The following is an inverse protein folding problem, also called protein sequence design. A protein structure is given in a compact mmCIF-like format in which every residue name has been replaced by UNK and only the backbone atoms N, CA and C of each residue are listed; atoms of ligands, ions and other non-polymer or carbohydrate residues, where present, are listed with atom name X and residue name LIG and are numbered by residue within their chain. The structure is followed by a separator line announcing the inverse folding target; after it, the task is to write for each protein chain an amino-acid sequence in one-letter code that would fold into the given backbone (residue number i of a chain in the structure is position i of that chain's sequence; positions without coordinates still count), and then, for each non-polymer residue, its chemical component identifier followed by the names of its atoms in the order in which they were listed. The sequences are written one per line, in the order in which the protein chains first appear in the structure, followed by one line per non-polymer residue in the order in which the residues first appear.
data_IF_847292079299
#
_entry.id   IF_847292079299
#
_cell.length_a   1.000
_cell.length_b   1.000
_cell.length_c   1.000
_cell.angle_alpha   90.00
_cell.angle_beta   90.00
_cell.angle_gamma   90.00
#
_symmetry.space_group_name_H-M   'P 1'
#
loop_
_entity.id
_entity.type
_entity.pdbx_description
1 polymer ?
#
# COMPACT_ATOMS: atom_id res chain seq x y z
N UNK A 1 26.98 -80.21 -43.69
CA UNK A 1 25.75 -79.20 -44.19
C UNK A 1 25.70 -78.20 -43.61
N UNK A 2 25.83 -77.00 -44.56
CA UNK A 2 25.67 -75.34 -44.47
C UNK A 2 24.35 -75.15 -43.11
N UNK A 3 24.33 -74.33 -42.31
CA UNK A 3 23.62 -72.54 -42.46
C UNK A 3 24.24 -71.61 -41.46
N UNK A 4 24.47 -70.43 -42.31
CA UNK A 4 25.10 -69.56 -41.92
C UNK A 4 23.64 -68.77 -41.97
N UNK A 5 22.98 -67.82 -40.38
CA UNK A 5 22.31 -67.23 -40.34
C UNK A 5 22.87 -65.95 -40.55
N UNK A 6 22.81 -65.13 -41.25
CA UNK A 6 23.15 -63.35 -41.10
C UNK A 6 21.89 -62.80 -40.34
N UNK A 7 21.89 -62.51 -39.39
CA UNK A 7 21.72 -61.02 -38.54
C UNK A 7 21.73 -60.28 -39.10
N UNK A 8 20.18 -59.86 -39.84
CA UNK A 8 20.24 -57.98 -39.98
C UNK A 8 19.61 -57.58 -38.46
N UNK A 9 20.93 -56.86 -38.11
CA UNK A 9 20.48 -55.28 -37.62
C UNK A 9 19.74 -54.04 -37.97
N UNK A 10 18.72 -54.21 -37.93
CA UNK A 10 17.78 -53.16 -38.87
C UNK A 10 18.07 -51.98 -37.68
N UNK A 11 18.39 -50.91 -38.31
CA UNK A 11 18.81 -49.57 -37.22
C UNK A 11 17.60 -48.85 -37.29
N UNK A 12 16.59 -49.54 -37.78
CA UNK A 12 15.35 -48.10 -37.95
C UNK A 12 14.99 -48.25 -36.35
N UNK A 13 14.97 -49.49 -35.78
CA UNK A 13 13.75 -49.59 -34.16
C UNK A 13 14.87 -48.36 -33.28
N UNK A 14 15.80 -48.67 -33.14
CA UNK A 14 17.05 -47.72 -32.37
C UNK A 14 16.85 -46.10 -32.60
N UNK A 15 17.04 -46.32 -33.82
CA UNK A 15 16.72 -44.82 -34.71
C UNK A 15 15.27 -43.84 -34.18
N UNK A 16 14.08 -44.55 -34.25
CA UNK A 16 12.70 -44.55 -33.66
C UNK A 16 12.43 -44.53 -32.95
N UNK A 17 12.91 -44.82 -31.75
CA UNK A 17 13.00 -45.11 -30.08
C UNK A 17 14.04 -43.72 -29.75
N UNK A 18 15.25 -43.25 -30.24
CA UNK A 18 16.04 -42.05 -30.09
C UNK A 18 14.85 -40.98 -30.44
N UNK A 19 15.01 -40.91 -31.69
CA UNK A 19 13.32 -39.61 -32.34
C UNK A 19 12.46 -39.53 -31.08
N UNK A 20 11.87 -40.68 -30.46
CA UNK A 20 10.54 -40.69 -29.95
C UNK A 20 11.09 -40.06 -28.40
N UNK A 21 12.22 -40.30 -27.91
CA UNK A 21 12.69 -39.47 -26.47
C UNK A 21 13.32 -38.32 -26.84
N UNK A 22 13.81 -38.14 -28.04
CA UNK A 22 13.85 -36.72 -28.21
C UNK A 22 13.13 -35.59 -28.73
N UNK A 23 12.22 -36.30 -29.01
CA UNK A 23 10.89 -35.77 -28.97
C UNK A 23 9.61 -35.50 -27.41
N UNK A 24 9.92 -36.67 -26.76
CA UNK A 24 9.60 -35.89 -25.89
C UNK A 24 10.92 -35.19 -24.27
N UNK A 25 11.81 -34.46 -24.63
CA UNK A 25 12.88 -33.80 -24.00
C UNK A 25 12.39 -32.47 -24.52
N UNK A 26 11.17 -31.90 -23.99
CA UNK A 26 10.80 -30.52 -23.96
C UNK A 26 12.04 -30.09 -23.07
N UNK A 27 12.86 -28.89 -23.59
CA UNK A 27 13.75 -28.27 -22.66
C UNK A 27 12.81 -27.23 -21.61
N UNK A 28 12.56 -28.05 -20.57
CA UNK A 28 11.57 -27.58 -19.90
C UNK A 28 12.40 -26.57 -18.75
N UNK A 29 12.58 -25.75 -18.45
CA UNK A 29 13.69 -24.97 -17.25
C UNK A 29 12.48 -25.43 -15.84
N UNK A 30 12.95 -26.42 -15.38
CA UNK A 30 12.02 -26.58 -13.86
C UNK A 30 11.43 -25.67 -12.58
N UNK A 31 12.69 -24.15 -12.95
CA UNK A 31 13.07 -23.55 -11.90
C UNK A 31 13.83 -23.83 -10.98
N UNK A 32 13.93 -22.84 -10.02
CA UNK A 32 15.06 -23.02 -8.65
C UNK A 32 14.27 -22.48 -7.73
N UNK A 33 14.04 -23.45 -6.82
CA UNK A 33 13.48 -23.48 -5.39
C UNK A 33 15.07 -22.90 -4.88
N UNK A 34 14.33 -21.96 -3.80
CA UNK A 34 15.45 -21.36 -2.90
C UNK A 34 15.72 -23.01 -1.47
N UNK A 35 16.61 -22.89 -0.78
CA UNK A 35 16.78 -23.68 0.34
C UNK A 35 16.03 -22.95 1.77
N UNK A 36 15.78 -21.95 1.11
CA UNK A 36 15.16 -20.74 2.48
C UNK A 36 14.41 -21.92 2.83
N UNK A 37 14.07 -21.89 3.73
CA UNK A 37 13.18 -22.56 5.01
C UNK A 37 12.20 -21.07 5.63
N UNK A 38 11.36 -20.85 5.85
CA UNK A 38 11.03 -19.81 6.70
C UNK A 38 10.91 -20.69 8.24
N UNK A 39 10.87 -19.82 9.44
CA UNK A 39 10.38 -20.11 10.72
C UNK A 39 9.21 -20.86 10.59
N UNK A 40 8.91 -21.80 11.22
CA UNK A 40 7.65 -23.11 11.44
C UNK A 40 6.45 -21.85 12.11
N UNK A 41 6.87 -20.83 13.62
CA UNK A 41 6.31 -20.07 13.52
C UNK A 41 5.28 -19.26 13.32
N UNK A 42 4.23 -18.39 13.66
CA UNK A 42 3.41 -17.26 12.54
C UNK A 42 4.35 -15.98 13.05
N UNK A 43 4.20 -15.13 12.24
CA UNK A 43 4.93 -13.74 12.86
C UNK A 43 3.91 -13.10 13.66
N UNK A 44 3.99 -12.48 14.51
CA UNK A 44 3.00 -11.91 15.62
C UNK A 44 2.64 -10.42 15.31
N UNK A 45 1.41 -9.77 15.14
CA UNK A 45 1.54 -8.71 15.20
C UNK A 45 2.01 -7.45 16.32
N UNK A 46 2.30 -6.65 15.75
CA UNK A 46 3.14 -5.53 16.62
C UNK A 46 2.46 -5.18 17.57
N UNK A 47 2.87 -4.72 18.99
CA UNK A 47 1.94 -4.33 20.20
C UNK A 47 1.32 -3.06 19.65
N UNK A 48 0.21 -2.35 20.03
CA UNK A 48 -0.25 -1.36 19.63
C UNK A 48 0.16 -0.27 20.65
N UNK A 49 0.82 -0.66 21.95
CA UNK A 49 1.93 0.46 22.07
C UNK A 49 3.46 0.57 21.82
N UNK A 50 3.33 0.05 20.94
CA UNK A 50 4.97 -0.04 20.22
C UNK A 50 5.29 1.24 19.13
N UNK A 51 6.44 1.44 19.46
CA UNK A 51 7.04 2.99 18.96
C UNK A 51 6.54 3.03 17.23
N UNK A 52 6.56 1.77 16.43
CA UNK A 52 6.48 2.04 15.59
C UNK A 52 5.14 2.53 14.83
N UNK A 53 4.33 2.12 15.77
CA UNK A 53 2.55 2.81 15.79
C UNK A 53 2.53 4.25 16.57
N UNK A 54 3.98 4.70 16.95
CA UNK A 54 3.53 5.75 17.89
C UNK A 54 3.05 6.96 17.38
N UNK A 55 1.98 7.69 17.94
CA UNK A 55 1.11 8.86 17.30
C UNK A 55 2.41 9.86 17.37
N UNK A 56 2.70 11.02 16.38
CA UNK A 56 3.82 11.98 16.42
C UNK A 56 3.67 12.65 17.29
N UNK A 57 5.39 13.37 17.61
CA UNK A 57 5.30 13.83 18.86
C UNK A 57 4.93 15.26 18.72
N UNK A 58 4.14 15.80 19.78
CA UNK A 58 3.28 17.20 19.38
C UNK A 58 2.37 16.87 20.73
N UNK A 59 1.44 17.72 20.98
CA UNK A 59 0.60 17.72 22.10
C UNK A 59 -0.47 16.18 22.27
N UNK A 60 0.08 15.74 23.21
CA UNK A 60 -0.54 14.41 24.56
C UNK A 60 0.00 13.06 24.08
N UNK A 61 1.39 12.51 24.37
CA UNK A 61 1.20 11.23 24.61
C UNK A 61 1.80 11.02 26.09
N UNK A 62 0.68 10.06 26.47
CA UNK A 62 -0.03 9.03 26.71
C UNK A 62 -1.12 9.04 27.31
N UNK A 63 -2.05 8.34 26.41
CA UNK A 63 -3.77 7.59 27.32
C UNK A 63 -3.78 6.82 28.03
N UNK A 64 -3.91 7.13 29.12
CA UNK A 64 -4.38 6.48 30.58
C UNK A 64 -4.91 7.23 31.83
N UNK A 65 -5.88 8.05 31.56
CA UNK A 65 -6.58 8.21 33.21
C UNK A 65 -8.16 8.73 32.77
N UNK A 66 -9.26 8.22 32.84
CA UNK A 66 -10.46 8.42 33.18
C UNK A 66 -10.78 10.26 33.90
N UNK A 67 -11.04 10.93 32.86
CA UNK A 67 -11.49 12.28 33.14
C UNK A 67 -10.76 13.33 33.34
N UNK A 68 -10.76 14.06 31.47
CA UNK A 68 -10.72 14.93 31.23
C UNK A 68 -10.28 15.32 29.96
N UNK A 69 -10.89 15.76 28.92
CA UNK A 69 -10.73 15.46 27.79
C UNK A 69 -10.31 17.21 27.33
N UNK A 70 -9.21 17.24 26.75
CA UNK A 70 -8.20 18.63 26.37
C UNK A 70 -7.78 17.67 24.36
N UNK A 71 -8.20 18.67 23.66
CA UNK A 71 -8.89 18.24 22.71
C UNK A 71 -7.40 18.00 21.78
N UNK A 72 -7.14 17.11 20.78
CA UNK A 72 -6.22 16.93 19.85
C UNK A 72 -6.00 16.98 18.48
N UNK A 73 -5.66 17.88 17.77
CA UNK A 73 -6.04 17.69 15.79
C UNK A 73 -4.75 17.82 15.48
N UNK A 74 -3.79 16.92 15.58
CA UNK A 74 -2.38 16.01 14.59
C UNK A 74 -2.91 15.37 13.89
N UNK A 75 -3.16 15.64 12.49
CA UNK A 75 -3.05 14.93 10.86
C UNK A 75 -1.58 13.33 11.43
N UNK A 76 -3.04 12.45 11.28
CA UNK A 76 -2.06 10.92 11.55
C UNK A 76 -2.01 10.03 10.31
N UNK A 77 -1.64 9.24 10.33
CA UNK A 77 -1.42 8.32 8.88
C UNK A 77 -1.55 9.22 7.50
N UNK A 78 -0.53 10.17 7.03
CA UNK A 78 -0.75 10.41 6.03
C UNK A 78 -0.12 9.39 5.09
N UNK A 79 -0.59 9.80 3.89
CA UNK A 79 -0.71 8.99 2.86
C UNK A 79 -0.56 9.52 1.42
N UNK A 80 0.01 9.44 0.45
CA UNK A 80 -0.44 10.22 -1.05
C UNK A 80 -0.17 8.83 -2.10
N UNK A 81 -0.85 8.92 -3.02
CA UNK A 81 -1.00 8.35 -4.46
C UNK A 81 -1.05 9.16 -5.44
N UNK A 82 -0.82 8.50 -7.01
CA UNK A 82 -1.02 9.14 -7.63
C UNK A 82 -2.81 9.81 -8.20
N UNK A 83 -2.90 11.18 -8.25
CA UNK A 83 -4.47 11.49 -8.39
C UNK A 83 -5.00 11.56 -9.78
N UNK A 84 -3.95 11.81 -11.03
CA UNK A 84 -4.67 12.16 -12.13
C UNK A 84 -3.24 10.52 -13.15
N UNK A 85 -4.08 10.60 -14.73
CA UNK A 85 -3.86 9.46 -15.59
C UNK A 85 -2.20 9.69 -15.80
N UNK A 86 -1.73 10.58 -16.08
CA UNK A 86 -0.68 11.22 -16.25
C UNK A 86 1.23 11.13 -15.53
N UNK A 87 0.64 10.99 -14.25
CA UNK A 87 1.23 11.44 -13.24
C UNK A 87 1.54 13.14 -12.43
N UNK A 88 0.92 14.46 -13.01
CA UNK A 88 0.80 15.35 -12.51
C UNK A 88 -0.17 16.07 -11.60
N UNK A 89 -0.83 14.81 -11.04
CA UNK A 89 -1.45 15.13 -9.54
C UNK A 89 -1.22 14.12 -8.61
N UNK A 90 -1.64 14.23 -7.24
CA UNK A 90 -1.18 13.54 -6.46
C UNK A 90 -2.59 13.66 -5.56
N UNK A 91 -3.18 12.49 -4.62
CA UNK A 91 -4.14 12.58 -3.57
C UNK A 91 -3.41 12.21 -2.51
N UNK A 92 -3.12 13.52 -1.29
CA UNK A 92 -2.84 13.24 0.01
C UNK A 92 -3.41 13.29 0.90
N UNK A 93 -4.06 12.31 1.84
CA UNK A 93 -4.35 11.77 2.60
C UNK A 93 -4.29 11.77 3.65
N UNK A 94 -4.83 12.19 5.35
CA UNK A 94 -5.00 12.20 6.49
C UNK A 94 -5.71 12.01 7.24
N UNK A 95 -5.84 11.61 8.64
CA UNK A 95 -6.72 11.44 9.60
C UNK A 95 -6.75 12.72 10.56
N UNK A 96 -7.32 13.49 11.19
CA UNK A 96 -7.48 14.20 12.17
C UNK A 96 -8.58 13.04 13.39
N UNK A 97 -7.49 13.07 14.35
CA UNK A 97 -8.77 12.13 15.27
C UNK A 97 -9.74 12.88 16.13
N UNK A 98 -9.74 14.18 16.30
CA UNK A 98 -10.93 14.38 17.07
C UNK A 98 -11.93 15.19 16.98
N UNK A 99 -11.53 16.36 15.96
CA UNK A 99 -12.45 17.11 15.46
C UNK A 99 -12.24 17.48 14.12
N UNK A 100 -13.04 17.49 12.96
CA UNK A 100 -12.76 17.91 11.67
C UNK A 100 -12.08 18.41 11.01
N UNK A 101 -10.77 19.49 11.62
CA UNK A 101 -10.26 20.15 10.98
C UNK A 101 -10.12 21.13 9.80
N UNK A 102 -9.00 21.38 8.94
CA UNK A 102 -9.02 22.03 7.82
C UNK A 102 -8.33 21.30 6.90
N UNK A 103 -9.50 20.87 5.87
CA UNK A 103 -9.01 20.02 4.51
C UNK A 103 -8.10 20.97 3.28
N UNK A 104 -7.21 21.47 3.91
CA UNK A 104 -6.55 22.04 2.94
C UNK A 104 -4.99 21.68 2.99
N UNK A 105 -4.36 21.36 1.84
CA UNK A 105 -2.86 21.04 1.62
C UNK A 105 -2.35 22.47 1.38
N UNK A 106 -1.03 23.32 1.78
CA UNK A 106 -0.74 23.93 0.89
C UNK A 106 0.88 23.01 0.73
N UNK A 107 1.08 24.07 -0.73
CA UNK A 107 2.47 23.25 -1.45
C UNK A 107 3.52 23.95 -1.97
N UNK A 108 4.37 23.83 -2.49
CA UNK A 108 5.39 24.65 -3.71
C UNK A 108 6.55 23.64 -3.54
N UNK A 109 7.66 24.42 -4.41
CA UNK A 109 8.53 23.87 -4.91
C UNK A 109 10.32 23.91 -4.01
N UNK A 110 9.76 25.02 -2.85
CA UNK A 110 10.90 25.13 -1.93
C UNK A 110 10.48 24.88 -0.40
N UNK A 111 11.21 24.63 0.13
CA UNK A 111 11.04 23.88 1.55
C UNK A 111 10.47 25.31 2.58
N UNK A 112 9.70 24.83 3.57
CA UNK A 112 8.56 25.96 4.02
C UNK A 112 8.48 26.89 2.90
N UNK A 113 8.04 27.31 1.91
CA UNK A 113 7.80 28.17 1.37
C UNK A 113 6.58 27.54 -0.01
N UNK A 114 5.30 28.14 0.43
CA UNK A 114 3.82 27.24 0.31
C UNK A 114 3.32 28.33 -0.51
N UNK A 115 3.44 28.38 -1.76
CA UNK A 115 3.04 29.64 -2.69
C UNK A 115 1.59 28.98 -3.27
N UNK A 116 1.10 27.80 -3.15
CA UNK A 116 0.21 27.20 -3.70
C UNK A 116 -0.76 26.51 -2.74
N UNK A 117 -2.06 26.26 -2.78
CA UNK A 117 -2.74 25.57 -1.89
C UNK A 117 -4.10 24.89 -2.78
N UNK A 118 -4.59 23.90 -2.04
CA UNK A 118 -5.60 23.00 -2.44
C UNK A 118 -6.41 22.99 -1.52
N UNK A 119 -7.64 22.95 -2.08
CA UNK A 119 -9.06 21.89 -0.68
C UNK A 119 -9.59 21.13 -1.00
N UNK A 120 -9.84 20.17 -0.33
CA UNK A 120 -10.17 18.61 0.23
C UNK A 120 -11.34 18.59 0.81
N UNK A 121 -11.64 17.61 0.83
CA UNK A 121 -12.52 16.92 1.57
C UNK A 121 -12.62 16.14 2.59
N UNK A 122 -13.59 16.31 3.32
CA UNK A 122 -13.21 15.07 4.68
C UNK A 122 -14.55 14.42 5.00
N UNK A 123 -14.42 12.76 5.26
CA UNK A 123 -15.67 12.12 5.58
C UNK A 123 -15.00 11.22 6.71
N UNK A 124 -15.79 10.87 7.70
CA UNK A 124 -15.54 9.52 8.77
C UNK A 124 -16.54 8.40 8.15
N UNK A 125 -16.41 7.24 9.08
CA UNK A 125 -17.05 6.42 8.97
C UNK A 125 -17.40 5.57 10.40
N UNK A 126 -18.40 4.43 10.48
CA UNK A 126 -18.70 3.78 11.79
C UNK A 126 -18.02 2.14 11.47
N UNK A 127 -18.02 1.56 11.73
CA UNK A 127 -17.74 0.12 11.97
C UNK A 127 -18.26 -0.66 13.11
N UNK A 128 -18.84 -1.10 13.47
CA UNK A 128 -19.76 -1.38 14.56
C UNK A 128 -19.29 -0.68 15.49
N UNK A 129 -18.75 -0.68 16.86
CA UNK A 129 -18.71 0.80 17.84
C UNK A 129 -17.35 1.37 17.73
N UNK A 130 -16.22 1.19 16.43
CA UNK A 130 -15.78 2.28 16.43
C UNK A 130 -16.04 3.01 15.37
N UNK A 131 -15.53 4.03 15.59
CA UNK A 131 -15.82 5.31 14.88
C UNK A 131 -14.17 6.06 14.63
N UNK A 132 -14.57 6.21 13.46
CA UNK A 132 -13.21 7.12 12.79
C UNK A 132 -13.04 8.51 13.27
N UNK A 133 -11.84 9.02 13.16
CA UNK A 133 -10.87 10.26 13.05
C UNK A 133 -11.91 10.43 11.63
N UNK A 134 -11.57 11.98 11.48
CA UNK A 134 -11.67 12.14 10.39
C UNK A 134 -10.48 12.65 9.31
N UNK A 135 -11.24 11.57 7.96
CA UNK A 135 -10.64 11.20 7.29
C UNK A 135 -10.29 12.24 6.14
N UNK A 136 -9.54 13.17 5.41
CA UNK A 136 -9.05 13.69 4.85
C UNK A 136 -8.18 13.14 3.37
N UNK A 137 -9.20 13.68 2.21
CA UNK A 137 -8.56 13.80 0.86
C UNK A 137 -8.25 14.99 0.55
N UNK A 138 -7.15 15.40 -0.29
CA UNK A 138 -6.70 16.40 -1.22
C UNK A 138 -6.27 16.65 -2.38
N UNK A 139 -7.02 16.49 -3.59
CA UNK A 139 -6.03 16.39 -4.62
C UNK A 139 -5.24 17.31 -5.37
N UNK A 140 -3.97 17.53 -5.35
CA UNK A 140 -3.26 18.57 -5.83
C UNK A 140 -2.94 17.80 -7.60
N UNK A 141 -3.52 18.66 -8.28
CA UNK A 141 -3.22 18.83 -9.53
C UNK A 141 -2.20 20.14 -10.38
N UNK A 142 -1.98 19.96 -11.46
CA UNK A 142 -0.92 21.11 -11.99
C UNK A 142 0.24 20.98 -12.06
N UNK A 143 0.87 19.62 -10.81
CA UNK A 143 2.12 19.58 -10.68
C UNK A 143 3.37 19.47 -12.29
N UNK A 144 4.42 20.32 -12.12
CA UNK A 144 5.44 19.80 -12.87
C UNK A 144 5.89 18.34 -12.80
N UNK A 145 6.61 17.72 -13.67
CA UNK A 145 7.55 16.41 -13.92
C UNK A 145 8.40 16.26 -13.71
N UNK A 146 8.52 15.51 -12.84
CA UNK A 146 10.28 14.85 -12.30
C UNK A 146 10.85 16.18 -11.40
N UNK A 147 9.68 16.61 -10.26
CA UNK A 147 9.80 18.18 -9.65
C UNK A 147 9.51 17.85 -8.02
N UNK A 148 10.43 18.26 -7.48
CA UNK A 148 10.06 17.76 -5.88
C UNK A 148 9.07 19.18 -5.50
N UNK A 149 8.18 18.25 -4.48
CA UNK A 149 7.26 19.29 -3.92
C UNK A 149 7.43 19.27 -2.45
N UNK A 150 7.32 20.25 -1.81
CA UNK A 150 6.88 20.94 -0.36
C UNK A 150 5.49 20.71 -0.42
N UNK A 151 4.96 19.64 0.95
CA UNK A 151 3.85 20.08 1.15
C UNK A 151 3.74 19.95 2.69
N UNK A 152 2.51 20.80 2.98
CA UNK A 152 1.91 21.35 4.76
C UNK A 152 0.52 20.59 4.66
N UNK A 153 0.03 20.13 5.58
CA UNK A 153 -1.27 19.86 6.35
C UNK A 153 -1.23 20.28 7.57
N UNK A 154 -2.45 20.41 8.30
CA UNK A 154 -2.94 21.14 9.63
C UNK A 154 -2.29 22.51 9.63
N UNK A 155 -3.09 22.81 11.06
CA UNK A 155 -3.28 24.84 11.05
C UNK A 155 -2.01 24.89 12.37
N UNK A 156 -0.95 25.95 12.47
CA UNK A 156 -0.99 26.61 13.46
C UNK A 156 0.16 25.12 14.39
N UNK A 157 0.33 24.96 15.29
CA UNK A 157 0.77 24.70 16.16
C UNK A 157 0.99 23.02 15.49
N UNK A 158 0.25 22.86 14.72
CA UNK A 158 0.06 21.06 14.82
C UNK A 158 -0.06 20.58 13.29
N UNK A 159 0.66 21.83 12.84
CA UNK A 159 1.25 21.63 11.23
C UNK A 159 1.92 20.87 11.03
N UNK A 160 2.16 19.80 9.85
CA UNK A 160 3.29 18.77 9.24
C UNK A 160 3.36 18.81 8.56
N UNK A 161 4.36 18.77 7.97
CA UNK A 161 5.21 18.80 6.49
C UNK A 161 6.23 18.16 5.96
N UNK A 162 5.77 17.53 4.58
CA UNK A 162 6.52 16.56 4.01
C UNK A 162 6.88 16.76 2.88
N UNK A 163 7.49 16.55 2.05
CA UNK A 163 8.00 15.72 0.32
C UNK A 163 7.07 14.88 -0.27
N UNK A 164 6.92 15.40 -1.61
CA UNK A 164 7.78 14.14 -2.26
C UNK A 164 7.82 14.88 -4.02
N UNK A 165 8.34 13.53 -4.65
CA UNK A 165 8.95 13.75 -6.35
C UNK A 165 7.84 13.69 -7.65
N UNK A 166 7.45 14.25 -8.41
CA UNK A 166 6.36 13.76 -9.09
C UNK A 166 7.27 12.67 -10.05
N UNK A 167 6.64 12.05 -10.80
CA UNK A 167 7.29 11.14 -11.75
C UNK A 167 8.04 11.32 -12.75
N UNK A 168 8.98 11.15 -13.95
CA UNK A 168 9.27 11.72 -14.93
C UNK A 168 8.20 12.23 -16.24
N UNK A 169 8.24 12.66 -17.15
CA UNK A 169 7.11 12.61 -18.07
C UNK A 169 7.45 11.22 -19.28
N UNK A 170 5.87 10.63 -19.30
CA UNK A 170 5.77 9.64 -19.98
C UNK A 170 6.53 9.65 -20.99
N UNK A 171 7.90 8.84 -21.13
CA UNK A 171 7.90 8.26 -22.62
C UNK A 171 8.40 6.55 -22.44
N UNK A 172 8.47 6.05 -23.70
CA UNK A 172 9.33 4.76 -22.97
C UNK A 172 10.92 4.47 -22.63
N UNK A 173 11.52 5.69 -23.07
CA UNK A 173 12.77 5.61 -22.40
C UNK A 173 12.93 6.16 -20.81
N UNK A 174 12.08 6.58 -20.11
CA UNK A 174 12.20 7.03 -19.09
C UNK A 174 12.13 6.49 -18.13
N UNK A 175 13.71 6.04 -17.28
CA UNK A 175 13.81 5.42 -15.97
C UNK A 175 12.21 5.31 -14.82
N UNK A 176 12.52 3.92 -14.40
CA UNK A 176 11.65 4.37 -13.02
C UNK A 176 11.28 3.29 -12.39
N UNK A 177 11.60 3.23 -11.07
CA UNK A 177 11.92 1.67 -10.37
C UNK A 177 10.60 1.46 -9.41
N UNK A 178 9.37 0.58 -9.33
CA UNK A 178 8.37 0.26 -8.72
C UNK A 178 8.91 -0.62 -7.68
N UNK A 179 8.61 -0.28 -6.45
CA UNK A 179 8.22 -1.17 -5.05
C UNK A 179 6.91 -2.40 -5.57
N UNK A 180 7.31 -3.73 -5.16
CA UNK A 180 5.74 -4.35 -5.62
C UNK A 180 6.04 -5.24 -4.19
N UNK A 181 4.92 -4.62 -3.08
CA UNK A 181 4.23 -5.28 -1.83
C UNK A 181 3.06 -5.70 -1.49
N UNK A 182 2.41 -6.94 -1.19
CA UNK A 182 1.45 -7.47 -0.59
C UNK A 182 1.36 -7.99 0.36
N UNK A 183 0.10 -7.89 0.98
CA UNK A 183 -0.32 -8.58 2.56
C UNK A 183 0.84 -8.68 3.00
N UNK A 184 0.68 -6.79 3.67
CA UNK A 184 1.92 -6.61 4.38
C UNK A 184 1.41 -6.57 5.84
N UNK A 185 0.42 -6.40 6.28
CA UNK A 185 0.00 -6.19 7.67
C UNK A 185 1.33 -5.62 8.37
N UNK A 186 0.76 -5.72 10.19
CA UNK A 186 1.37 -5.14 11.05
C UNK A 186 2.19 -5.65 11.96
N UNK A 187 3.41 -7.02 11.26
CA UNK A 187 4.24 -7.85 11.62
C UNK A 187 5.31 -7.31 11.97
N UNK A 188 6.23 -8.01 12.93
CA UNK A 188 7.77 -7.30 12.88
C UNK A 188 8.58 -7.83 11.30
N UNK A 189 8.02 -8.92 10.54
CA UNK A 189 8.08 -9.01 9.28
C UNK A 189 7.34 -8.28 8.19
N UNK A 190 6.61 -7.56 8.65
CA UNK A 190 5.87 -6.59 7.76
C UNK A 190 6.83 -4.89 7.85
N UNK A 191 7.24 -4.77 9.23
CA UNK A 191 8.31 -3.72 9.18
C UNK A 191 9.70 -4.18 8.80
N UNK A 192 10.28 -5.60 8.97
CA UNK A 192 11.48 -5.69 7.82
C UNK A 192 11.14 -5.04 6.54
N UNK A 193 9.76 -5.75 6.24
CA UNK A 193 9.97 -5.48 4.44
C UNK A 193 9.97 -4.45 4.52
N UNK A 194 9.01 -3.50 4.91
CA UNK A 194 9.12 -1.82 4.49
C UNK A 194 10.40 -1.48 4.39
N UNK A 195 11.14 -1.92 5.85
CA UNK A 195 12.71 -1.15 6.34
C UNK A 195 13.38 -1.64 4.90
N UNK A 196 13.75 -3.12 4.02
CA UNK A 196 14.42 -2.80 3.15
C UNK A 196 13.76 -2.46 2.18
N UNK A 197 12.77 -2.29 1.72
CA UNK A 197 11.64 -1.42 0.55
C UNK A 197 12.30 -0.19 0.77
N UNK A 198 12.31 0.90 1.81
CA UNK A 198 12.94 2.23 2.28
C UNK A 198 14.40 2.01 1.78
N UNK A 199 15.32 1.64 1.53
CA UNK A 199 16.65 1.05 1.64
C UNK A 199 16.61 0.39 0.00
N UNK A 200 15.56 -0.10 -0.82
CA UNK A 200 16.07 -0.12 -2.31
C UNK A 200 15.97 0.93 -3.21
N UNK A 201 15.81 2.37 -3.18
CA UNK A 201 15.72 3.39 -3.85
C UNK A 201 14.08 3.53 -4.74
N UNK A 202 13.33 2.48 -4.30
CA UNK A 202 11.77 2.36 -5.20
C UNK A 202 10.96 3.47 -5.10
N UNK A 203 10.80 3.79 -5.97
CA UNK A 203 10.12 5.70 -6.35
C UNK A 203 8.76 5.67 -5.90
N UNK A 204 8.19 4.73 -6.10
CA UNK A 204 6.56 4.22 -6.31
C UNK A 204 6.31 2.69 -5.48
N UNK A 205 5.30 2.67 -4.77
CA UNK A 205 4.89 1.22 -4.29
C UNK A 205 3.48 0.73 -5.41
N UNK A 206 3.58 -0.45 -5.57
CA UNK A 206 2.62 -1.20 -6.48
C UNK A 206 2.14 -2.18 -5.09
N UNK A 207 0.92 -1.45 -3.88
CA UNK A 207 0.71 -2.26 -3.31
C UNK A 207 -0.70 -3.23 -3.79
N UNK A 208 -0.25 -4.65 -3.79
CA UNK A 208 -1.13 -5.84 -4.18
C UNK A 208 -2.51 -6.26 -3.42
N UNK A 209 -2.88 -5.42 -2.48
CA UNK A 209 -3.66 -5.88 -1.49
C UNK A 209 -2.95 -6.58 -0.57
N UNK A 210 -3.92 -6.97 0.91
CA UNK A 210 -4.57 -7.21 2.20
C UNK A 210 -3.21 -6.58 2.76
N UNK A 211 -3.83 -5.13 3.32
CA UNK A 211 -3.03 -3.98 3.87
C UNK A 211 -2.87 -3.96 5.51
N UNK A 212 -4.15 -4.21 6.15
CA UNK A 212 -3.63 -4.27 7.11
C UNK A 212 -4.42 -5.41 7.79
N UNK A 213 -4.70 -6.05 7.38
CA UNK A 213 -5.07 -7.40 8.28
C UNK A 213 -6.41 -7.15 9.27
N UNK A 214 -6.97 -6.20 9.22
CA UNK A 214 -7.62 -5.52 10.79
C UNK A 214 -9.06 -6.65 10.88
N UNK A 215 -9.62 -7.31 9.68
CA UNK A 215 -10.41 -8.14 9.61
C UNK A 215 -9.95 -9.51 11.01
N UNK A 216 -8.82 -9.66 11.28
CA UNK A 216 -8.55 -10.91 11.89
C UNK A 216 -8.72 -10.75 13.67
N UNK A 217 -9.10 -9.06 13.40
CA UNK A 217 -9.50 -8.69 15.10
C UNK A 217 -11.07 -8.75 15.67
N UNK A 218 -11.13 -8.60 16.77
CA UNK A 218 -12.24 -8.71 17.44
C UNK A 218 -12.84 -7.47 16.85
N UNK A 219 -13.90 -7.54 16.52
CA UNK A 219 -15.11 -6.23 16.38
C UNK A 219 -14.78 -4.73 16.21
N UNK A 220 -14.54 -4.36 17.56
CA UNK A 220 -14.30 -3.17 18.50
C UNK A 220 -12.63 -2.79 17.67
N UNK A 221 -11.72 -3.82 17.58
CA UNK A 221 -10.36 -3.67 17.21
C UNK A 221 -10.03 -3.35 15.59
N UNK A 222 -11.09 -3.59 14.94
CA UNK A 222 -10.95 -3.28 13.21
C UNK A 222 -10.56 -2.21 12.97
N UNK A 223 -11.23 -0.84 13.45
CA UNK A 223 -10.76 0.10 12.87
C UNK A 223 -9.31 0.72 13.44
N UNK A 224 -8.64 -0.10 14.85
CA UNK A 224 -7.83 0.64 15.57
C UNK A 224 -6.91 -0.09 15.03
N UNK A 225 -6.54 -1.21 14.39
CA UNK A 225 -5.82 -1.84 13.41
C UNK A 225 -5.50 -1.06 11.63
N UNK A 226 -6.42 -0.76 11.62
CA UNK A 226 -6.65 0.46 10.15
C UNK A 226 -5.99 1.23 10.52
N UNK A 227 -6.26 2.01 12.03
CA UNK A 227 -5.38 3.39 12.46
C UNK A 227 -3.86 3.22 13.02
N UNK A 228 -3.50 1.96 13.83
CA UNK A 228 -2.00 1.82 13.47
C UNK A 228 -1.40 1.60 12.24
N UNK A 229 -2.34 0.79 11.31
CA UNK A 229 -1.51 0.36 10.03
C UNK A 229 -0.97 1.47 9.41
N UNK A 230 -2.11 2.42 9.48
CA UNK A 230 -1.87 3.91 8.46
C UNK A 230 -0.62 4.87 9.21
N UNK A 231 -0.44 4.64 10.60
CA UNK A 231 0.77 5.06 11.46
C UNK A 231 1.82 4.46 10.98
N UNK A 232 2.21 3.29 10.53
CA UNK A 232 3.17 2.29 10.76
C UNK A 232 3.89 2.64 8.56
N UNK A 233 2.69 2.28 8.50
CA UNK A 233 3.36 2.61 6.03
C UNK A 233 3.43 4.87 6.61
N UNK A 234 3.19 5.37 7.12
CA UNK A 234 3.33 6.91 6.94
C UNK A 234 4.86 7.14 6.44
N UNK A 235 5.86 6.70 7.19
CA UNK A 235 7.21 6.77 7.54
C UNK A 235 7.67 6.82 5.47
N UNK A 236 7.32 5.92 4.49
CA UNK A 236 7.30 5.94 3.39
C UNK A 236 6.12 6.13 2.79
N UNK A 237 4.86 6.07 2.63
CA UNK A 237 3.93 6.44 1.95
C UNK A 237 3.32 8.34 1.84
N UNK A 238 4.08 8.94 2.91
CA UNK A 238 4.31 10.47 3.17
C UNK A 238 4.82 10.94 2.10
N UNK A 239 5.80 9.91 1.93
CA UNK A 239 6.78 10.19 0.80
C UNK A 239 7.03 10.02 -0.53
N UNK A 240 5.90 9.10 -1.09
CA UNK A 240 6.03 8.32 -2.15
C UNK A 240 5.12 7.36 -2.43
N UNK A 241 4.29 8.06 -3.80
CA UNK A 241 3.34 6.80 -4.09
C UNK A 241 3.09 5.50 -3.64
N UNK A 242 2.08 5.13 -2.94
CA UNK A 242 1.77 3.74 -3.00
C UNK A 242 0.53 3.37 -3.61
N UNK A 243 0.06 2.97 -4.91
CA UNK A 243 -1.07 2.40 -6.02
C UNK A 243 -1.21 1.29 -5.12
N UNK A 244 -2.81 1.69 -4.82
CA UNK A 244 -3.47 0.61 -3.51
C UNK A 244 -4.39 -0.07 -4.42
N UNK A 245 -3.94 -1.93 -4.20
CA UNK A 245 -5.27 -2.73 -4.77
C UNK A 245 -5.97 -2.92 -3.57
N UNK A 246 -7.41 -3.39 -3.55
CA UNK A 246 -8.25 -4.23 -2.59
C UNK A 246 -7.80 -5.60 -2.82
N UNK A 247 -7.90 -6.42 -1.83
CA UNK A 247 -7.45 -7.99 -1.35
C UNK A 247 -8.86 -8.25 -0.45
N UNK A 248 -8.53 -9.56 -0.55
CA UNK A 248 -9.78 -10.32 0.34
C UNK A 248 -10.12 -9.82 1.52
N UNK A 249 -8.76 -9.34 2.57
CA UNK A 249 -8.88 -9.11 4.20
C UNK A 249 -9.06 -7.23 4.14
N UNK A 250 -9.86 -6.81 2.70
CA UNK A 250 -10.41 -5.58 2.81
C UNK A 250 -11.75 -5.52 2.78
N UNK A 251 -12.50 -6.61 2.53
CA UNK A 251 -13.78 -7.37 2.03
C UNK A 251 -14.59 -6.98 3.67
N UNK A 252 -14.29 -7.04 4.32
CA UNK A 252 -14.75 -7.16 5.97
C UNK A 252 -15.96 -7.15 6.42
N UNK A 253 -16.40 -8.51 5.28
CA UNK A 253 -18.04 -8.59 5.22
C UNK A 253 -18.28 -9.00 6.69
N UNK A 254 -18.98 -8.25 7.63
CA UNK A 254 -19.41 -9.37 9.11
C UNK A 254 -20.64 -9.11 9.52
N UNK A 255 -21.62 -9.77 9.43
CA UNK A 255 -23.24 -9.88 9.25
C UNK A 255 -23.53 -10.05 10.49
N UNK A 256 -22.87 -11.44 11.62
CA UNK A 256 -23.20 -10.69 12.89
C UNK A 256 -23.06 -9.70 13.79
N UNK A 257 -22.35 -8.48 13.46
CA UNK A 257 -22.56 -7.71 13.97
C UNK A 257 -23.14 -6.19 13.16
N UNK A 258 -23.46 -6.83 11.98
CA UNK A 258 -24.69 -5.82 11.02
C UNK A 258 -23.42 -5.26 10.00
N UNK A 259 -22.28 -5.36 9.85
CA UNK A 259 -21.16 -5.33 8.31
C UNK A 259 -21.41 -5.90 7.67
N UNK A 260 -22.46 -5.09 6.67
CA UNK A 260 -22.60 -6.44 5.36
C UNK A 260 -22.17 -5.13 4.12
N UNK A 261 -21.71 -4.44 4.41
CA UNK A 261 -21.27 -3.04 3.23
C UNK A 261 -19.42 -3.40 2.98
N UNK A 262 -19.41 -4.27 2.07
CA UNK A 262 -18.08 -4.82 1.47
C UNK A 262 -17.15 -3.53 1.66
N UNK A 263 -15.90 -3.63 1.77
CA UNK A 263 -14.94 -2.47 1.02
C UNK A 263 -15.15 -1.22 2.43
N UNK A 264 -15.84 -1.04 3.11
CA UNK A 264 -15.91 -0.05 3.89
C UNK A 264 -14.91 1.07 4.42
N UNK A 265 -13.79 -0.15 5.19
CA UNK A 265 -12.96 0.83 5.96
C UNK A 265 -12.16 1.28 4.92
N UNK A 266 -11.51 0.13 3.62
CA UNK A 266 -10.66 0.56 3.04
C UNK A 266 -11.39 1.77 1.56
N UNK A 267 -12.44 2.12 1.26
CA UNK A 267 -12.97 2.96 0.62
C UNK A 267 -13.20 4.15 1.08
N UNK A 268 -13.00 4.68 2.98
CA UNK A 268 -13.06 5.95 3.19
C UNK A 268 -11.64 5.79 3.37
N UNK A 269 -10.73 5.40 3.75
CA UNK A 269 -9.10 5.20 3.46
C UNK A 269 -8.49 5.70 2.78
N UNK A 270 -8.50 5.00 1.57
CA UNK A 270 -7.86 4.79 0.04
C UNK A 270 -8.38 5.62 -0.72
N UNK A 271 -7.97 6.77 -1.34
CA UNK A 271 -8.83 7.35 -2.20
C UNK A 271 -7.92 6.79 -3.10
N UNK A 272 -8.28 6.89 -4.99
CA UNK A 272 -7.66 6.30 -6.44
C UNK A 272 -8.15 7.01 -7.24
N UNK A 273 -7.42 7.14 -8.25
CA UNK A 273 -7.76 8.19 -9.02
C UNK A 273 -8.92 7.51 -10.37
N UNK A 274 -9.48 6.69 -10.30
CA UNK A 274 -10.46 6.06 -10.75
C UNK A 274 -11.11 6.81 -11.97
N UNK A 275 -11.62 7.59 -11.36
CA UNK A 275 -12.33 8.38 -12.65
C UNK A 275 -11.33 9.33 -13.00
N UNK A 276 -10.11 9.36 -13.32
CA UNK A 276 -8.92 10.11 -14.16
C UNK A 276 -9.14 8.65 -15.30
N UNK A 277 -9.29 7.65 -14.86
CA UNK A 277 -9.37 6.46 -15.74
C UNK A 277 -10.37 5.88 -16.71
N UNK A 278 -11.37 6.78 -15.94
CA UNK A 278 -12.48 6.74 -16.76
C UNK A 278 -13.50 5.81 -16.13
N UNK A 279 -12.99 4.59 -15.28
CA UNK A 279 -13.94 3.88 -14.46
C UNK A 279 -14.53 4.30 -13.73
N UNK A 280 -15.92 3.53 -13.15
CA UNK A 280 -17.22 4.24 -12.03
C UNK A 280 -16.87 3.37 -11.25
N UNK A 281 -15.40 3.05 -10.08
CA UNK A 281 -15.64 2.16 -9.69
C UNK A 281 -14.40 2.15 -8.77
N UNK A 282 -14.40 2.91 -7.65
CA UNK A 282 -12.33 2.84 -6.73
C UNK A 282 -12.00 1.51 -6.39
N UNK A 283 -12.46 0.49 -7.03
CA UNK A 283 -11.63 -1.12 -6.64
C UNK A 283 -11.20 -1.15 -7.77
N UNK A 284 -11.46 -0.19 -9.27
CA UNK A 284 -10.38 -1.14 -10.23
C UNK A 284 -10.04 0.59 -10.85
N UNK A 285 -8.58 0.50 -11.69
CA UNK A 285 -8.65 1.85 -12.39
C UNK A 285 -7.65 1.57 -12.97
N UNK A 286 -6.94 2.75 -13.66
CA UNK A 286 -5.44 2.70 -14.24
C UNK A 286 -4.95 4.45 -13.84
N UNK A 287 -3.51 4.46 -13.91
CA UNK A 287 -2.79 5.47 -13.36
C UNK A 287 -1.74 5.44 -13.79
#
# INVERSE_FOLDING_TARGET
MLMAFGLRFTWFEPLLTLFLFLAVVKKGNAGITSSFVRSQWQSFDIPLDNKVFAIPNGYNAPQQVKGMVMMINEALSVHITQGDYDGKAVIISWVTPDEPGLSKVQYGTSENKYEFSADGTVTNYTFYNYKSGYIHHCLVDGLEYDTKYYYKIGVGGSSREFWFQTPPKIDPDSPFTFGIIGDLGQTYNSLSTLEHYMQSGGQTVLFVGDLSYADRYQYNDVGIRWDSWGRFIERSAAYQPWIWSAGNHEIEYMPDVGEVLPFKSYLHRFSTPYLASGSNNPLWYSS
#
